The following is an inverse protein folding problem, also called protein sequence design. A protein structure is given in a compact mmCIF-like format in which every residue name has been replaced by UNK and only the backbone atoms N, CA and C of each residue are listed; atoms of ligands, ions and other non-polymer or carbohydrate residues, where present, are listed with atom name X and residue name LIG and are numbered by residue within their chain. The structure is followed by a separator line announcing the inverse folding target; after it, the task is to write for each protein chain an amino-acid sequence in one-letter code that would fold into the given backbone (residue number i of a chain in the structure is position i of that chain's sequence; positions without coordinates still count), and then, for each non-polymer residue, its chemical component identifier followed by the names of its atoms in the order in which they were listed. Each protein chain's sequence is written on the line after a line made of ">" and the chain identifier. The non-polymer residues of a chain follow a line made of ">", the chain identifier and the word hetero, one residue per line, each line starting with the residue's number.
data_IF_126185345646
#
_entry.id   IF_126185345646
#
_cell.length_a   1.000
_cell.length_b   1.000
_cell.length_c   1.000
_cell.angle_alpha   90.00
_cell.angle_beta   90.00
_cell.angle_gamma   90.00
#
_symmetry.space_group_name_H-M   'P 1'
#
loop_
_entity.id
_entity.type
_entity.pdbx_description
1 polymer ?
#
# COMPACT_ATOMS: atom_id res chain seq x y z
N UNK A 1 -17.15 -28.05 -13.55
CA UNK A 1 -16.33 -27.14 -14.38
C UNK A 1 -15.84 -26.41 -13.13
N UNK A 2 -14.76 -26.51 -13.33
CA UNK A 2 -14.03 -25.71 -12.09
C UNK A 2 -13.55 -24.40 -12.53
N UNK A 3 -13.75 -23.26 -11.72
CA UNK A 3 -13.03 -21.86 -12.22
C UNK A 3 -12.07 -22.04 -11.25
N UNK A 4 -10.77 -21.64 -11.30
CA UNK A 4 -9.95 -20.98 -10.73
C UNK A 4 -9.78 -19.87 -10.58
N UNK A 5 -10.88 -18.57 -9.80
CA UNK A 5 -10.24 -17.71 -9.64
C UNK A 5 -10.13 -17.16 -8.33
N UNK A 6 -9.34 -17.70 -7.35
CA UNK A 6 -8.67 -17.03 -6.65
C UNK A 6 -8.08 -16.38 -7.14
N UNK A 7 -8.12 -14.96 -6.68
CA UNK A 7 -7.33 -13.67 -6.79
C UNK A 7 -6.16 -14.32 -6.02
N UNK A 8 -4.95 -14.87 -6.21
CA UNK A 8 -3.49 -15.20 -6.13
C UNK A 8 -2.92 -13.46 -5.43
N UNK A 9 -2.79 -13.36 -4.19
CA UNK A 9 -1.68 -12.41 -3.62
C UNK A 9 -0.38 -12.83 -4.54
N UNK A 10 -0.27 -11.33 -5.33
CA UNK A 10 1.03 -11.22 -5.96
C UNK A 10 1.98 -11.02 -5.15
N UNK A 11 2.77 -11.44 -4.51
CA UNK A 11 4.53 -11.12 -3.42
C UNK A 11 5.31 -10.79 -4.53
N UNK A 12 5.49 -9.76 -4.05
CA UNK A 12 6.94 -9.27 -4.74
C UNK A 12 8.35 -9.32 -4.08
N UNK A 13 9.30 -9.51 -4.20
CA UNK A 13 10.63 -9.61 -3.60
C UNK A 13 11.70 -8.98 -4.43
N UNK A 14 11.56 -9.23 -5.90
CA UNK A 14 12.69 -8.50 -6.51
C UNK A 14 12.62 -6.81 -6.55
N UNK A 15 14.03 -6.22 -6.67
CA UNK A 15 13.93 -5.15 -6.37
C UNK A 15 13.28 -4.37 -7.35
N UNK A 16 13.48 -4.62 -8.80
CA UNK A 16 13.25 -3.85 -9.52
C UNK A 16 11.58 -3.53 -9.68
N UNK A 17 11.01 -4.83 -9.19
CA UNK A 17 8.96 -4.65 -9.17
C UNK A 17 8.51 -3.94 -8.16
N UNK A 18 9.72 -3.96 -7.03
CA UNK A 18 9.63 -3.22 -6.00
C UNK A 18 9.75 -1.90 -5.90
N UNK A 19 10.69 -1.32 -6.62
CA UNK A 19 10.80 -0.13 -7.42
C UNK A 19 10.12 0.68 -8.30
N UNK A 20 9.24 -0.43 -8.83
CA UNK A 20 8.10 -0.30 -10.51
C UNK A 20 7.05 0.69 -9.68
N UNK A 21 6.92 -0.37 -8.40
CA UNK A 21 5.30 -0.19 -7.65
C UNK A 21 5.80 0.81 -6.61
N UNK A 22 6.60 1.20 -6.17
CA UNK A 22 7.09 2.12 -5.21
C UNK A 22 7.15 3.54 -5.86
N UNK A 23 8.14 3.64 -7.04
CA UNK A 23 8.03 5.00 -7.93
C UNK A 23 6.70 5.10 -8.70
N UNK A 24 6.07 4.32 -8.82
CA UNK A 24 4.57 4.47 -8.94
C UNK A 24 3.43 5.18 -8.07
N UNK A 25 3.21 5.43 -6.62
CA UNK A 25 2.75 6.12 -5.77
C UNK A 25 3.42 7.24 -5.58
N UNK A 26 2.69 8.60 -5.53
CA UNK A 26 2.89 9.56 -5.48
C UNK A 26 3.03 9.76 -3.79
N UNK A 27 3.93 10.79 -3.32
CA UNK A 27 3.99 10.53 -2.18
C UNK A 27 4.12 12.52 -1.46
N UNK A 28 3.66 13.14 -1.02
CA UNK A 28 4.07 14.29 -0.73
C UNK A 28 6.03 14.60 -0.37
N UNK A 29 6.15 15.23 -1.52
CA UNK A 29 7.33 16.01 -1.81
C UNK A 29 8.33 14.58 -2.83
N UNK A 30 7.34 13.26 -3.40
CA UNK A 30 8.17 13.13 -4.51
C UNK A 30 7.44 11.42 -4.44
N UNK A 31 8.70 10.38 -4.02
CA UNK A 31 7.36 9.50 -4.37
C UNK A 31 7.64 8.68 -3.10
N UNK A 32 7.13 7.44 -2.73
CA UNK A 32 7.02 6.71 -1.72
C UNK A 32 8.35 6.02 -1.52
N UNK A 33 9.13 5.44 -2.30
CA UNK A 33 10.50 5.09 -2.06
C UNK A 33 11.04 6.33 -1.21
N UNK A 34 11.41 7.38 -1.49
CA UNK A 34 12.50 8.34 -1.32
C UNK A 34 11.81 8.41 0.55
N UNK A 35 10.59 8.45 0.97
CA UNK A 35 10.09 8.94 1.92
C UNK A 35 10.01 7.70 2.55
N UNK A 36 9.60 7.05 2.22
CA UNK A 36 10.27 5.46 3.09
C UNK A 36 11.16 5.34 4.00
N UNK A 37 12.19 5.46 2.97
CA UNK A 37 13.89 5.72 3.52
C UNK A 37 14.32 6.88 4.64
N UNK A 38 13.40 8.25 4.22
CA UNK A 38 14.00 9.24 4.62
C UNK A 38 12.93 8.90 6.34
N UNK A 39 11.82 8.12 6.37
CA UNK A 39 11.44 7.68 8.07
C UNK A 39 11.94 6.42 8.54
N UNK A 40 13.34 6.27 7.57
CA UNK A 40 13.97 5.27 8.14
C UNK A 40 13.54 3.70 8.32
N UNK A 41 12.99 3.35 7.25
CA UNK A 41 12.03 1.94 6.95
C UNK A 41 12.51 1.55 5.97
N UNK A 42 12.97 -0.32 5.77
CA UNK A 42 13.53 -0.44 4.93
C UNK A 42 12.32 -1.06 3.86
N UNK A 43 11.70 -1.25 2.82
CA UNK A 43 10.91 -2.10 2.68
C UNK A 43 11.64 -4.16 2.64
N UNK A 44 11.14 -4.76 2.58
CA UNK A 44 11.09 -5.90 2.34
C UNK A 44 10.32 -6.65 1.41
N UNK A 45 9.33 -6.84 0.93
CA UNK A 45 8.53 -7.03 0.15
C UNK A 45 7.11 -6.09 -0.35
N UNK A 46 6.50 -6.75 -1.20
CA UNK A 46 4.84 -5.73 -1.77
C UNK A 46 4.67 -7.13 -1.62
N UNK A 47 2.97 -7.43 -1.22
CA UNK A 47 1.91 -7.98 -1.41
C UNK A 47 0.86 -7.12 -2.06
N UNK A 48 0.37 -7.84 -3.59
CA UNK A 48 -0.63 -6.96 -4.50
C UNK A 48 -1.60 -8.12 -4.33
N UNK A 49 -2.81 -7.37 -3.90
CA UNK A 49 -3.85 -8.07 -4.02
C UNK A 49 -5.07 -7.58 -5.07
N UNK A 50 -5.45 -8.74 -5.91
CA UNK A 50 -6.62 -7.95 -6.74
C UNK A 50 -7.71 -8.03 -6.24
N UNK A 51 -8.88 -7.09 -6.21
CA UNK A 51 -10.05 -7.25 -5.40
C UNK A 51 -10.68 -8.33 -6.05
N UNK A 52 -11.53 -9.52 -5.63
CA UNK A 52 -12.44 -10.61 -5.64
C UNK A 52 -14.13 -9.63 -5.70
N UNK A 53 -14.63 -10.66 -6.15
CA UNK A 53 -15.94 -10.03 -5.96
C UNK A 53 -16.70 -10.69 -4.61
N UNK A 54 -16.14 -11.39 -4.01
CA UNK A 54 -16.11 -11.94 -2.27
C UNK A 54 -15.50 -10.94 -1.50
N UNK A 55 -14.74 -10.26 -1.38
CA UNK A 55 -14.11 -9.06 -1.32
C UNK A 55 -14.92 -7.79 -1.02
N UNK A 56 -15.56 -7.16 -1.97
CA UNK A 56 -16.75 -6.82 -1.95
C UNK A 56 -17.56 -6.64 -1.27
N UNK A 57 -18.22 -8.25 -1.19
CA UNK A 57 -19.07 -8.32 -0.53
C UNK A 57 -19.03 -8.21 0.52
N UNK A 58 -17.91 -8.73 1.38
CA UNK A 58 -17.12 -8.27 2.72
C UNK A 58 -17.62 -7.22 3.28
N UNK A 59 -17.01 -5.82 2.24
CA UNK A 59 -16.64 -4.91 2.39
C UNK A 59 -16.97 -4.13 1.26
N UNK A 60 -18.22 -3.54 0.93
CA UNK A 60 -18.96 -2.96 -0.35
C UNK A 60 -18.57 -1.29 -0.05
N UNK A 61 -18.27 -1.19 0.97
CA UNK A 61 -18.06 0.71 0.95
C UNK A 61 -16.09 0.88 1.03
N UNK A 62 -15.42 0.05 1.32
CA UNK A 62 -14.41 0.32 0.82
C UNK A 62 -13.74 0.07 -0.31
N UNK A 63 -13.71 -1.17 -0.81
CA UNK A 63 -13.36 -1.98 -1.90
C UNK A 63 -14.41 -2.05 -3.01
N UNK A 64 -13.98 -2.07 -4.29
CA UNK A 64 -14.75 -2.24 -5.76
C UNK A 64 -14.24 -3.18 -6.73
N UNK A 65 -15.04 -3.96 -7.41
CA UNK A 65 -14.21 -4.99 -8.38
C UNK A 65 -13.11 -4.01 -9.41
N UNK A 66 -12.04 -4.41 -9.59
CA UNK A 66 -10.77 -4.12 -10.25
C UNK A 66 -9.83 -2.82 -9.81
N UNK A 67 -10.32 -2.76 -8.26
CA UNK A 67 -9.52 -2.52 -7.39
C UNK A 67 -8.37 -3.25 -7.29
N UNK A 68 -7.36 -2.74 -6.68
CA UNK A 68 -5.71 -3.54 -6.43
C UNK A 68 -5.70 -2.84 -4.91
N UNK A 69 -5.66 -3.94 -3.39
CA UNK A 69 -5.04 -3.53 -2.47
C UNK A 69 -3.40 -3.91 -2.81
N UNK A 70 -2.49 -3.17 -1.92
CA UNK A 70 -1.02 -2.82 -1.83
C UNK A 70 -0.61 -2.95 -0.59
N UNK A 71 -0.24 -4.03 -0.17
CA UNK A 71 0.57 -3.54 1.56
C UNK A 71 2.20 -3.39 0.98
N UNK A 72 2.95 -2.35 1.76
CA UNK A 72 3.91 -2.61 1.72
C UNK A 72 4.66 -2.93 2.98
N UNK A 73 5.64 -4.62 2.86
CA UNK A 73 6.07 -5.06 4.18
C UNK A 73 6.90 -4.07 4.39
N UNK A 74 7.47 -3.63 5.37
CA UNK A 74 8.54 -2.94 5.77
C UNK A 74 9.34 -3.73 6.98
N UNK A 75 10.38 -3.28 7.10
CA UNK A 75 11.51 -3.29 8.36
C UNK A 75 11.94 -2.51 8.77
N UNK A 76 12.40 -2.34 10.67
CA UNK A 76 12.38 -0.86 10.88
C UNK A 76 11.46 -0.40 11.44
N UNK A 77 11.86 0.80 12.91
CA UNK A 77 10.78 1.31 13.17
C UNK A 77 11.33 2.89 12.37
N UNK A 78 9.82 3.47 12.07
CA UNK A 78 9.68 4.65 11.61
C UNK A 78 9.79 6.08 12.05
N UNK A 79 11.32 5.89 12.61
CA UNK A 79 11.96 6.38 13.62
C UNK A 79 12.09 8.49 13.24
N UNK A 80 12.38 8.13 11.59
CA UNK A 80 12.61 9.60 10.84
C UNK A 80 11.17 10.22 10.94
N UNK A 81 9.47 9.58 11.45
CA UNK A 81 8.71 10.11 10.84
C UNK A 81 8.32 11.18 11.92
N UNK A 82 7.98 12.09 12.02
CA UNK A 82 7.14 13.21 13.15
C UNK A 82 5.99 12.81 13.80
N UNK A 83 5.28 11.61 13.63
CA UNK A 83 4.40 10.66 14.13
C UNK A 83 4.42 9.37 14.66
N UNK A 84 4.36 8.66 14.88
CA UNK A 84 4.35 6.98 15.59
C UNK A 84 3.62 6.10 14.69
N UNK A 85 4.00 6.36 13.45
CA UNK A 85 3.61 5.04 12.38
C UNK A 85 3.72 3.99 12.63
N UNK A 86 2.49 3.06 12.87
CA UNK A 86 2.54 2.00 13.25
C UNK A 86 1.97 0.88 11.96
N UNK A 87 3.11 -0.47 11.44
CA UNK A 87 2.44 -1.09 10.94
C UNK A 87 2.48 -1.06 9.31
N UNK A 88 2.17 -1.83 8.36
CA UNK A 88 2.60 -1.85 7.29
C UNK A 88 1.78 -0.61 6.03
N UNK A 89 2.18 0.08 5.72
CA UNK A 89 1.32 1.21 4.71
C UNK A 89 0.86 0.36 3.54
N UNK A 90 -0.77 0.70 3.70
CA UNK A 90 -1.41 -0.32 2.91
C UNK A 90 -2.25 0.97 1.71
N UNK A 91 -2.59 0.73 0.72
CA UNK A 91 -2.80 1.16 -0.49
C UNK A 91 -4.01 0.56 -0.94
N UNK A 92 -5.28 1.36 -1.49
CA UNK A 92 -6.38 0.73 -2.70
C UNK A 92 -5.86 1.65 -3.72
N UNK A 93 -5.65 0.56 -4.58
CA UNK A 93 -4.96 1.35 -6.01
C UNK A 93 -6.29 1.38 -6.79
N UNK A 94 -7.21 2.55 -6.82
CA UNK A 94 -8.13 2.49 -7.88
C UNK A 94 -8.26 3.51 -8.96
N UNK A 95 -8.06 3.24 -9.97
CA UNK A 95 -7.79 3.14 -11.16
C UNK A 95 -6.24 4.11 -10.89
N UNK A 96 -6.35 5.16 -11.23
CA UNK A 96 -5.20 6.09 -10.93
C UNK A 96 -4.72 6.97 -9.81
N UNK A 97 -5.51 6.50 -8.50
CA UNK A 97 -5.71 7.12 -7.63
C UNK A 97 -5.52 5.58 -6.53
N UNK A 98 -4.27 6.06 -5.78
CA UNK A 98 -3.83 5.67 -4.48
C UNK A 98 -4.67 6.10 -3.18
N UNK A 99 -5.72 5.03 -2.92
CA UNK A 99 -6.81 5.59 -1.17
C UNK A 99 -5.79 4.88 -0.54
N UNK A 100 -5.08 5.62 0.77
CA UNK A 100 -4.82 5.39 2.00
C UNK A 100 -5.81 4.34 2.93
N UNK A 101 -5.04 3.29 3.11
CA UNK A 101 -5.84 2.19 4.20
C UNK A 101 -5.15 2.14 5.67
N UNK A 102 -3.77 2.59 5.97
CA UNK A 102 -3.43 3.01 7.29
C UNK A 102 -2.70 4.25 7.35
N UNK A 103 -2.35 4.52 8.72
CA UNK A 103 -1.77 5.71 8.95
C UNK A 103 -0.35 6.28 8.49
N UNK A 104 0.08 5.04 8.60
CA UNK A 104 1.44 4.89 7.43
C UNK A 104 1.18 5.23 6.36
N UNK A 105 0.26 4.33 5.78
CA UNK A 105 -0.10 4.93 4.04
C UNK A 105 -0.30 6.77 3.75
N UNK A 106 -1.29 7.21 4.75
CA UNK A 106 -1.70 8.37 4.80
C UNK A 106 -0.78 9.22 5.06
N UNK A 107 0.25 9.26 5.90
CA UNK A 107 1.20 10.06 6.12
C UNK A 107 2.38 9.87 4.93
N UNK A 108 2.72 8.72 4.43
CA UNK A 108 3.30 8.72 3.14
C UNK A 108 2.67 9.60 1.73
N UNK A 109 1.55 9.65 1.75
CA UNK A 109 0.77 10.46 0.56
C UNK A 109 0.84 11.67 0.95
N UNK A 110 0.19 12.21 2.42
CA UNK A 110 -0.12 13.63 2.81
C UNK A 110 1.19 14.30 3.33
N UNK A 111 1.88 13.54 3.71
CA UNK A 111 2.88 14.27 5.05
C UNK A 111 1.97 14.56 5.96
N UNK A 112 0.81 14.42 6.46
CA UNK A 112 0.38 15.00 7.70
C UNK A 112 -0.02 13.56 8.05
N UNK A 113 -0.07 13.28 10.01
CA UNK A 113 -0.69 12.67 10.49
C UNK A 113 -1.38 12.44 11.11
N UNK A 114 -2.22 13.26 10.73
CA UNK A 114 -4.00 13.34 10.71
C UNK A 114 -4.49 11.64 9.45
N UNK A 115 -5.23 10.91 10.09
CA UNK A 115 -5.90 9.77 9.22
C UNK A 115 -7.32 10.34 9.72
N UNK A 116 -8.00 10.69 9.01
CA UNK A 116 -9.64 10.34 8.75
C UNK A 116 -10.18 9.21 8.24
N UNK A 117 -9.87 8.36 9.11
CA UNK A 117 -9.99 6.78 8.44
C UNK A 117 -11.45 6.68 7.67
#
# INVERSE_FOLDING_TARGET
>A
MCRPSLAEDQTIHDTVGIAKIVHSIPSAGGDIAQRLYDSGAKIDYISVHKITREDVQEDPEHVTMGDQEITIYTQGDFTGAPCQLLGDPRFIKRKSRYIPQSRTAAYLLTGSCKFDG
#
